data_IF_039154298315
#
_entry.id   IF_039154298315
#
_cell.length_a   1.000
_cell.length_b   1.000
_cell.length_c   1.000
_cell.angle_alpha   90.00
_cell.angle_beta   90.00
_cell.angle_gamma   90.00
#
_symmetry.space_group_name_H-M   'P 1'
#
loop_
_entity.id
_entity.type
_entity.pdbx_description
1 polymer ?
#
# COMPACT_ATOMS: atom_id res chain seq x y z
N UNK A 1 8.07 -14.99 14.95
CA UNK A 1 7.88 -14.07 14.42
C UNK A 1 8.35 -13.11 14.16
N UNK A 2 7.67 -12.19 15.02
CA UNK A 2 7.51 -10.53 14.78
C UNK A 2 9.36 -10.29 14.57
N UNK A 3 9.82 -10.96 16.07
CA UNK A 3 11.24 -9.97 15.77
C UNK A 3 12.01 -10.31 15.09
N UNK A 4 11.91 -11.37 13.71
CA UNK A 4 12.21 -12.07 13.09
C UNK A 4 11.79 -11.23 11.70
N UNK A 5 10.95 -10.53 11.72
CA UNK A 5 10.84 -9.55 10.70
C UNK A 5 11.28 -8.17 10.99
N UNK A 6 11.15 -7.36 12.21
CA UNK A 6 11.72 -6.58 12.16
C UNK A 6 13.34 -6.97 11.62
N UNK A 7 14.02 -7.45 12.23
CA UNK A 7 15.37 -8.03 12.12
C UNK A 7 15.56 -7.95 10.12
N UNK A 8 14.79 -8.92 9.67
CA UNK A 8 14.83 -8.21 8.07
C UNK A 8 14.62 -6.93 7.42
N UNK A 9 13.32 -6.31 8.01
CA UNK A 9 13.05 -5.23 7.90
C UNK A 9 13.84 -4.12 7.73
N UNK A 10 15.04 -4.20 9.07
CA UNK A 10 16.04 -3.32 9.34
C UNK A 10 17.12 -3.97 8.56
N UNK A 11 17.28 -4.76 7.89
CA UNK A 11 18.69 -5.40 7.69
C UNK A 11 18.29 -4.86 6.16
N UNK A 12 17.46 -5.09 5.12
CA UNK A 12 16.71 -4.95 3.91
C UNK A 12 15.62 -5.11 3.62
N UNK A 13 14.79 -3.58 3.55
CA UNK A 13 13.74 -3.35 3.05
C UNK A 13 13.06 -3.28 2.04
N UNK A 14 14.20 -2.99 1.21
CA UNK A 14 13.75 -3.21 -0.42
C UNK A 14 13.90 -4.06 -0.44
N UNK A 15 13.87 -5.96 -0.29
CA UNK A 15 13.60 -7.17 -0.27
C UNK A 15 12.64 -7.36 0.21
N UNK A 16 12.39 -6.87 1.40
CA UNK A 16 10.70 -7.56 2.32
C UNK A 16 9.85 -6.93 1.88
N UNK A 17 9.84 -5.41 0.66
CA UNK A 17 8.81 -4.67 0.13
C UNK A 17 8.64 -5.72 -0.93
N UNK A 18 9.55 -6.05 -1.42
CA UNK A 18 9.38 -6.30 -2.65
C UNK A 18 9.07 -7.55 -3.06
N UNK A 19 9.29 -9.03 -2.03
CA UNK A 19 8.47 -10.07 -1.85
C UNK A 19 7.32 -9.88 -1.50
N UNK A 20 6.91 -8.82 -0.51
CA UNK A 20 5.55 -8.65 -0.40
C UNK A 20 4.72 -8.14 -1.60
N UNK A 21 5.22 -7.31 -2.34
CA UNK A 21 4.25 -6.81 -3.47
C UNK A 21 4.45 -8.26 -4.68
N UNK A 22 5.28 -9.25 -4.85
CA UNK A 22 5.20 -10.00 -5.85
C UNK A 22 4.17 -11.14 -4.86
N UNK A 23 4.14 -11.56 -3.71
CA UNK A 23 3.14 -12.17 -3.34
C UNK A 23 1.65 -11.74 -3.53
N UNK A 24 1.37 -10.56 -3.06
CA UNK A 24 0.19 -9.57 -3.48
C UNK A 24 -0.47 -9.84 -4.78
N UNK A 25 0.29 -9.68 -5.09
CA UNK A 25 0.08 -9.69 -6.83
C UNK A 25 0.30 -10.75 -7.50
N UNK A 26 1.19 -11.78 -7.56
CA UNK A 26 1.57 -12.99 -7.94
C UNK A 26 -0.06 -14.02 -7.98
N UNK A 27 0.45 -15.39 -8.14
CA UNK A 27 -0.96 -16.38 -8.79
C UNK A 27 -0.63 -17.14 -7.24
N UNK A 28 -0.44 -17.32 -5.96
CA UNK A 28 -0.34 -17.98 -4.59
C UNK A 28 -1.61 -18.05 -4.17
N UNK A 29 -1.86 -18.07 -3.23
CA UNK A 29 -2.77 -18.49 -2.42
C UNK A 29 -3.63 -17.22 -1.63
N UNK A 30 -4.76 -17.80 -1.14
CA UNK A 30 -5.59 -16.53 -0.29
C UNK A 30 -4.70 -16.25 0.96
N UNK A 31 -4.29 -17.35 1.45
CA UNK A 31 -3.41 -17.69 3.04
C UNK A 31 -2.60 -16.66 2.75
N UNK A 32 -1.55 -17.21 1.58
CA UNK A 32 -0.29 -16.06 1.51
C UNK A 32 -0.35 -14.50 1.26
N UNK A 33 -1.31 -14.29 0.67
CA UNK A 33 -1.60 -13.10 0.53
C UNK A 33 -2.42 -12.51 1.29
N UNK A 34 -3.09 -13.33 2.32
CA UNK A 34 -3.41 -12.54 3.61
C UNK A 34 -1.86 -12.19 4.61
N UNK A 35 -1.42 -13.49 5.14
CA UNK A 35 -0.08 -13.42 5.54
C UNK A 35 0.58 -12.06 5.02
N UNK A 36 0.81 -12.00 4.23
CA UNK A 36 1.54 -10.42 3.75
C UNK A 36 0.54 -9.28 3.69
N UNK A 37 -0.56 -9.08 3.82
CA UNK A 37 -1.02 -7.90 4.16
C UNK A 37 -0.49 -7.90 5.55
N UNK A 38 -0.92 -8.91 6.50
CA UNK A 38 -0.28 -8.65 7.56
C UNK A 38 0.98 -8.02 8.22
N UNK A 39 2.05 -8.72 6.77
CA UNK A 39 3.22 -8.02 7.14
C UNK A 39 3.44 -6.93 6.84
N UNK A 40 2.90 -6.26 5.87
CA UNK A 40 2.49 -4.49 5.70
C UNK A 40 1.83 -4.34 6.72
N UNK A 41 0.82 -4.32 7.72
CA UNK A 41 -0.04 -4.08 8.05
C UNK A 41 1.32 -3.69 9.52
N UNK A 42 2.02 -4.78 10.30
CA UNK A 42 2.90 -4.65 10.82
C UNK A 42 4.61 -3.95 10.67
N UNK A 43 5.07 -4.04 9.24
CA UNK A 43 5.98 -2.99 9.24
C UNK A 43 5.90 -1.49 8.83
N UNK A 44 4.60 -1.04 8.13
CA UNK A 44 4.04 0.03 8.18
C UNK A 44 4.41 1.09 9.39
N UNK A 45 3.83 0.72 10.27
CA UNK A 45 3.67 1.54 11.68
C UNK A 45 5.44 1.83 12.37
N UNK A 46 6.24 0.97 12.04
CA UNK A 46 7.39 0.59 12.93
C UNK A 46 8.96 1.16 12.03
N UNK A 47 8.27 0.85 10.61
CA UNK A 47 9.98 1.32 9.48
C UNK A 47 8.86 2.48 8.45
N UNK A 48 8.30 3.01 8.63
CA UNK A 48 7.15 4.39 8.05
C UNK A 48 8.41 4.93 7.26
N UNK A 49 9.68 5.39 7.82
CA UNK A 49 10.61 6.15 7.11
C UNK A 49 11.41 5.76 6.00
N UNK A 50 11.61 3.44 6.44
CA UNK A 50 12.38 3.02 5.46
C UNK A 50 11.54 2.75 4.35
N UNK A 51 10.27 2.30 4.27
CA UNK A 51 9.25 2.21 3.48
C UNK A 51 9.30 2.69 2.77
N UNK A 52 9.00 4.20 2.89
CA UNK A 52 8.81 5.41 1.69
C UNK A 52 9.48 5.36 0.46
N UNK A 53 10.34 5.02 0.20
CA UNK A 53 10.89 4.45 -1.03
C UNK A 53 9.87 3.70 -1.95
N UNK A 54 9.21 2.60 -1.48
CA UNK A 54 8.58 1.64 -1.66
C UNK A 54 7.19 1.80 -1.65
N UNK A 55 6.57 3.22 -0.85
CA UNK A 55 5.49 3.46 -0.84
C UNK A 55 4.32 3.19 -1.98
N UNK A 56 4.52 3.68 -2.83
CA UNK A 56 3.48 3.76 -4.45
C UNK A 56 3.23 2.48 -5.24
N UNK A 57 4.64 1.60 -4.77
CA UNK A 57 4.85 0.01 -4.86
C UNK A 57 4.02 -0.93 -3.68
N UNK A 58 3.95 -1.11 -2.81
CA UNK A 58 3.68 -1.36 -1.26
C UNK A 58 1.57 -1.17 -1.62
N UNK A 59 1.59 0.13 -1.84
CA UNK A 59 0.46 0.73 -1.43
C UNK A 59 -0.48 -0.08 -2.93
N UNK A 60 0.26 -0.18 -4.02
CA UNK A 60 -0.68 -0.77 -5.34
C UNK A 60 -0.63 -2.19 -5.26
N UNK A 61 0.03 -2.43 -4.72
CA UNK A 61 0.19 -3.99 -4.28
C UNK A 61 -0.73 -4.62 -3.87
N UNK A 62 -1.51 -3.85 -2.33
CA UNK A 62 -2.73 -4.26 -1.14
C UNK A 62 -3.69 -3.60 -1.94
N UNK A 63 -3.72 -2.77 -3.14
CA UNK A 63 -4.65 -2.15 -3.91
C UNK A 63 -4.97 -3.41 -4.67
N UNK A 64 -4.13 -4.16 -5.23
CA UNK A 64 -4.27 -5.33 -6.49
C UNK A 64 -4.47 -6.42 -5.96
N UNK A 65 -4.40 -6.70 -4.46
CA UNK A 65 -5.13 -7.79 -3.74
C UNK A 65 -5.93 -8.26 -3.74
N UNK A 66 -7.21 -6.86 -3.74
CA UNK A 66 -8.43 -7.17 -3.45
C UNK A 66 -9.15 -6.70 -4.88
N UNK A 67 -8.87 -7.15 -6.56
CA UNK A 67 -9.47 -7.00 -7.50
C UNK A 67 -10.62 -7.72 -7.84
N UNK A 68 -11.46 -7.30 -7.94
CA UNK A 68 -13.00 -7.61 -8.40
C UNK A 68 -12.97 -8.83 -9.03
N UNK A 69 -11.72 -9.19 -10.47
CA UNK A 69 -11.81 -10.15 -10.68
C UNK A 69 -11.45 -11.44 -10.05
N UNK A 70 -11.47 -11.05 -8.24
CA UNK A 70 -10.97 -12.42 -7.75
C UNK A 70 -11.91 -12.55 -6.51
N UNK A 71 -13.43 -12.08 -6.56
CA UNK A 71 -14.42 -12.00 -6.32
C UNK A 71 -14.37 -12.46 -4.44
N UNK A 72 -14.28 -13.95 -4.62
CA UNK A 72 -13.97 -14.83 -3.67
C UNK A 72 -12.71 -14.58 -2.44
N UNK A 73 -11.81 -14.56 -3.48
CA UNK A 73 -10.42 -14.13 -2.75
C UNK A 73 -10.75 -12.59 -1.83
N UNK A 74 -11.10 -11.36 -2.81
CA UNK A 74 -11.59 -10.30 -1.95
C UNK A 74 -12.19 -10.32 -1.00
N UNK A 75 -12.99 -11.09 -0.75
CA UNK A 75 -14.21 -11.52 0.66
C UNK A 75 -13.25 -11.59 1.90
N UNK A 76 -12.37 -12.76 1.13
CA UNK A 76 -11.55 -12.74 2.86
C UNK A 76 -10.35 -11.93 2.56
N UNK A 77 -9.98 -10.98 1.88
CA UNK A 77 -8.70 -10.18 2.00
C UNK A 77 -8.97 -8.83 2.42
N UNK A 78 -9.96 -8.36 2.28
CA UNK A 78 -11.04 -6.95 2.40
C UNK A 78 -10.90 -6.20 3.80
N UNK A 79 -10.48 -7.27 4.77
CA UNK A 79 -10.89 -6.56 6.40
C UNK A 79 -9.17 -6.77 6.37
N UNK A 80 -8.23 -7.63 6.30
CA UNK A 80 -6.83 -7.35 6.15
C UNK A 80 -6.11 -6.82 5.26
N UNK A 81 -6.49 -6.34 3.92
CA UNK A 81 -6.39 -4.76 3.26
C UNK A 81 -6.47 -3.62 3.76
N UNK A 82 -7.82 -3.53 4.09
CA UNK A 82 -8.46 -2.32 5.41
C UNK A 82 -7.60 -1.75 6.01
N UNK A 83 -6.81 -2.58 6.96
CA UNK A 83 -5.90 -2.57 8.25
C UNK A 83 -4.66 -2.03 7.20
N UNK A 84 -4.08 -2.83 6.38
CA UNK A 84 -3.13 -2.34 5.86
C UNK A 84 -2.76 -1.00 5.15
N UNK A 85 -3.94 -0.85 4.59
CA UNK A 85 -3.98 0.44 4.29
C UNK A 85 -4.62 1.81 5.17
N UNK A 86 -5.52 1.95 6.10
CA UNK A 86 -5.35 2.23 6.84
C UNK A 86 -3.91 2.43 7.93
N UNK A 87 -3.12 1.56 7.87
CA UNK A 87 -1.96 1.99 8.64
C UNK A 87 -1.10 2.78 7.58
N UNK A 88 -1.36 2.66 6.02
CA UNK A 88 -0.50 3.75 5.34
C UNK A 88 -1.38 5.16 5.70
N UNK A 89 -2.08 5.12 5.54
CA UNK A 89 -2.74 6.63 5.90
C UNK A 89 -2.66 7.05 7.40
N UNK A 90 -2.18 6.20 8.57
CA UNK A 90 -1.77 7.47 9.46
C UNK A 90 -0.55 7.17 9.51
N UNK A 91 0.25 5.95 8.76
CA UNK A 91 1.72 6.51 9.06
C UNK A 91 2.74 8.00 8.00
N UNK A 92 1.53 8.45 7.07
CA UNK A 92 2.39 9.30 6.09
C UNK A 92 1.21 10.20 5.83
N UNK A 93 1.05 11.51 6.32
CA UNK A 93 0.75 12.61 6.01
C UNK A 93 -0.05 12.91 3.99
N UNK A 94 1.39 12.07 3.52
CA UNK A 94 1.01 12.57 2.16
C UNK A 94 0.18 10.64 1.58
N UNK A 95 -0.47 10.61 2.59
CA UNK A 95 -1.94 9.36 1.77
C UNK A 95 -3.31 9.72 2.52
N UNK A 96 -3.76 9.84 1.72
CA UNK A 96 -5.00 10.20 2.09
C UNK A 96 -6.55 9.20 1.30
N UNK A 97 -7.41 9.15 2.31
CA UNK A 97 -8.79 7.93 1.73
C UNK A 97 -9.33 8.92 1.82
N UNK A 98 -10.27 8.68 1.06
CA UNK A 98 -11.94 9.45 1.09
C UNK A 98 -12.38 7.76 1.27
N UNK A 99 -13.91 7.69 1.87
CA UNK A 99 -14.57 7.03 2.56
C UNK A 99 -15.50 6.77 1.31
N UNK A 100 -16.29 8.17 1.01
CA UNK A 100 -17.64 7.97 0.34
C UNK A 100 -17.24 7.04 -1.36
N UNK A 101 -16.08 7.72 -1.77
CA UNK A 101 -15.87 7.63 -3.07
C UNK A 101 -14.98 6.33 -3.18
N UNK A 102 -14.41 5.79 -1.96
CA UNK A 102 -13.74 4.66 -1.75
C UNK A 102 -12.29 5.20 -2.66
N UNK A 103 -12.09 6.28 -2.26
CA UNK A 103 -11.02 7.10 -3.48
C UNK A 103 -9.19 6.89 -2.54
N UNK A 104 -8.52 6.53 -3.09
CA UNK A 104 -7.01 6.47 -2.24
C UNK A 104 -6.00 7.38 -3.08
N UNK A 105 -4.86 8.30 -2.29
CA UNK A 105 -4.53 9.33 -2.62
C UNK A 105 -3.05 9.30 -2.16
N UNK A 106 -1.78 9.08 -2.63
CA UNK A 106 -0.37 8.89 -2.20
C UNK A 106 -0.09 9.59 -3.05
N UNK A 107 1.40 10.89 -2.48
CA UNK A 107 2.46 11.04 -2.82
C UNK A 107 3.79 10.24 -2.65
N UNK A 108 4.38 10.62 -3.82
CA UNK A 108 5.63 10.11 -4.25
C UNK A 108 6.81 10.86 -3.60
N UNK A 109 7.98 10.12 -3.63
CA UNK A 109 9.03 10.44 -3.14
C UNK A 109 10.12 11.45 -4.20
N UNK A 110 9.06 11.55 -5.48
CA UNK A 110 9.63 12.07 -7.02
C UNK A 110 8.74 12.53 -7.31
N UNK A 111 7.89 13.43 -6.50
CA UNK A 111 6.99 14.60 -6.54
C UNK A 111 5.62 14.42 -7.64
N UNK A 112 5.62 13.06 -7.55
CA UNK A 112 3.69 11.89 -8.20
C UNK A 112 2.71 12.21 -6.93
N UNK A 113 1.74 12.37 -7.65
CA UNK A 113 0.72 11.93 -7.02
C UNK A 113 -0.15 11.01 -7.71
N UNK A 114 -0.62 9.59 -6.98
CA UNK A 114 -1.14 8.89 -7.86
C UNK A 114 -2.51 8.48 -6.85
N UNK A 115 -3.50 8.08 -7.61
CA UNK A 115 -4.47 8.22 -7.12
C UNK A 115 -5.29 6.55 -7.44
N UNK A 116 -6.11 5.92 -7.05
CA UNK A 116 -6.91 4.78 -6.76
C UNK A 116 -7.86 4.97 -6.47
N UNK A 117 -9.16 4.01 -7.41
CA UNK A 117 -10.61 3.34 -7.00
C UNK A 117 -10.38 2.09 -6.70
N UNK A 118 -10.43 1.86 -5.07
CA UNK A 118 -10.44 0.79 -4.38
C UNK A 118 -11.73 0.14 -4.64
N UNK A 119 -12.38 0.09 -5.45
CA UNK A 119 -13.61 -0.63 -5.84
C UNK A 119 -13.42 -1.15 -7.07
N UNK A 120 -13.19 -0.78 -7.84
CA UNK A 120 -12.70 -1.52 -9.21
C UNK A 120 -10.97 -1.35 -8.85
N UNK A 121 -10.48 -1.25 -7.87
CA UNK A 121 -8.72 -1.58 -7.64
C UNK A 121 -8.01 -1.15 -9.25
N UNK A 122 -8.10 -0.10 -9.53
CA UNK A 122 -7.69 0.71 -10.10
C UNK A 122 -6.89 1.71 -10.12
N UNK A 123 -5.71 2.06 -10.70
CA UNK A 123 -5.00 3.98 -10.89
C UNK A 123 -5.99 4.45 -11.68
N UNK A 124 -6.25 5.57 -11.04
CA UNK A 124 -7.71 6.66 -11.69
C UNK A 124 -6.56 7.69 -12.69
N UNK A 125 -5.49 7.99 -11.72
CA UNK A 125 -4.66 9.18 -11.69
C UNK A 125 -3.08 8.76 -11.75
N UNK A 126 -2.23 9.99 -12.47
CA UNK A 126 -1.05 9.93 -12.04
C UNK A 126 -0.69 11.89 -12.29
N UNK A 127 -0.59 12.66 -11.27
CA UNK A 127 -0.56 13.98 -11.48
C UNK A 127 1.07 13.85 -11.03
N UNK A 128 1.72 15.05 -11.78
CA UNK A 128 3.20 15.13 -12.07
C UNK A 128 3.64 16.82 -11.34
N UNK A 129 4.00 16.69 -10.46
CA UNK A 129 4.33 18.49 -10.27
C UNK A 129 5.83 18.55 -11.35
N UNK A 130 6.41 17.77 -11.79
CA UNK A 130 7.58 17.90 -12.79
C UNK A 130 8.89 18.61 -11.84
N UNK A 131 8.59 19.43 -10.57
CA UNK A 131 9.78 19.51 -9.49
C UNK A 131 10.57 18.59 -9.28
N UNK A 132 10.21 17.24 -9.70
CA UNK A 132 11.23 15.95 -8.85
C UNK A 132 11.47 16.04 -6.96
N UNK A 133 10.45 17.17 -6.79
CA UNK A 133 10.70 16.94 -5.43
C UNK A 133 9.47 16.11 -4.73
N UNK A 134 9.69 15.40 -3.36
CA UNK A 134 8.79 14.83 -2.26
C UNK A 134 7.61 15.54 -2.15
N UNK A 135 6.74 14.80 -2.38
CA UNK A 135 5.31 15.25 -1.76
C UNK A 135 5.31 15.51 -0.49
N UNK A 136 4.89 16.54 0.63
CA UNK A 136 4.74 16.51 1.46
C UNK A 136 3.61 16.15 2.51
N UNK A 137 2.49 16.28 1.60
CA UNK A 137 0.72 15.95 2.06
C UNK A 137 0.08 16.11 0.63
N UNK A 138 -0.97 15.17 0.83
CA UNK A 138 -1.94 15.45 0.08
C UNK A 138 -3.45 14.84 0.86
N UNK A 139 -4.19 15.41 -0.03
CA UNK A 139 -5.65 15.26 0.85
C UNK A 139 -7.01 15.22 -0.52
N UNK A 140 -7.58 14.94 -0.47
CA UNK A 140 -8.83 14.24 -1.49
C UNK A 140 -9.84 15.50 -0.69
N UNK A 141 -10.38 16.57 -1.63
CA UNK A 141 -11.56 17.26 -1.31
C UNK A 141 -12.65 16.32 -0.88
N UNK A 142 -13.53 17.42 -0.68
CA UNK A 142 -14.97 16.65 -0.44
C UNK A 142 -15.81 16.81 -1.40
#
# INVERSE_FOLDING_TARGET
>A
AKAALQRLCAADMGLVSATVCTVLRGAGDVAERWRALQVVGAMVPRFAAQAYGQLEELAGAVVAAIAPKRATERRRLIGAAGAALQGLVRAYPFVSFDAETQGLALGCADGRCVAYDLRTATRTAVLDSRTGRPVAAVAIAP
#
